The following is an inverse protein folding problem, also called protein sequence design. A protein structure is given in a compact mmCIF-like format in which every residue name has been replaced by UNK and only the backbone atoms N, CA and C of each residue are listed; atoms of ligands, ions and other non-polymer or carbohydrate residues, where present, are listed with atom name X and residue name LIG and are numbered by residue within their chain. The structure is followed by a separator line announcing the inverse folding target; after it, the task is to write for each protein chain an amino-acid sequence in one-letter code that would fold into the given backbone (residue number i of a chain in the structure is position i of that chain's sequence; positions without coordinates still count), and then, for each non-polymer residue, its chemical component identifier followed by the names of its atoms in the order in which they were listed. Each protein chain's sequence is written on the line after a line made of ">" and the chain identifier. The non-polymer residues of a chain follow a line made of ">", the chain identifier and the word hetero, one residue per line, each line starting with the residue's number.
data_IF_676285952578
#
_entry.id   IF_676285952578
#
_cell.length_a   1.000
_cell.length_b   1.000
_cell.length_c   1.000
_cell.angle_alpha   90.00
_cell.angle_beta   90.00
_cell.angle_gamma   90.00
#
_symmetry.space_group_name_H-M   'P 1'
#
loop_
_entity.id
_entity.type
_entity.pdbx_description
1 polymer ?
#
# COMPACT_ATOMS: atom_id res chain seq x y z
N UNK A 1 23.94 -20.77 -12.84
CA UNK A 1 24.56 -20.02 -13.60
C UNK A 1 23.73 -18.87 -14.63
N UNK A 2 23.73 -17.85 -14.53
CA UNK A 2 23.05 -16.84 -15.26
C UNK A 2 24.17 -15.82 -15.58
N UNK A 3 24.82 -15.63 -16.34
CA UNK A 3 26.30 -14.89 -16.43
C UNK A 3 25.94 -13.61 -17.81
N UNK A 4 24.88 -13.37 -18.10
CA UNK A 4 24.70 -12.57 -18.85
C UNK A 4 23.51 -11.46 -18.71
N UNK A 5 24.55 -10.20 -19.11
CA UNK A 5 23.50 -8.80 -18.99
C UNK A 5 21.86 -9.16 -19.56
N UNK A 6 22.20 -9.46 -20.56
CA UNK A 6 20.56 -9.83 -21.12
C UNK A 6 19.54 -10.54 -20.30
N UNK A 7 19.83 -11.49 -19.41
CA UNK A 7 19.24 -11.96 -18.25
C UNK A 7 18.67 -11.09 -17.40
N UNK A 8 19.76 -9.93 -16.69
CA UNK A 8 19.43 -8.97 -16.22
C UNK A 8 18.45 -7.81 -16.60
N UNK A 9 18.68 -7.59 -17.69
CA UNK A 9 18.29 -6.78 -18.48
C UNK A 9 16.79 -6.89 -17.92
N UNK A 10 16.28 -8.06 -19.05
CA UNK A 10 14.99 -8.82 -19.11
C UNK A 10 14.05 -9.43 -17.80
N UNK A 11 14.99 -9.02 -16.73
CA UNK A 11 14.38 -9.21 -15.04
C UNK A 11 14.52 -7.98 -14.77
N UNK A 12 14.78 -6.87 -15.37
CA UNK A 12 14.67 -5.21 -14.76
C UNK A 12 13.52 -4.83 -15.43
N UNK A 13 13.24 -4.91 -16.30
CA UNK A 13 12.27 -4.86 -17.37
C UNK A 13 10.93 -5.18 -16.71
N UNK A 14 10.75 -6.65 -16.05
CA UNK A 14 9.70 -7.47 -15.53
C UNK A 14 9.50 -6.68 -14.05
N UNK A 15 10.59 -6.32 -13.60
CA UNK A 15 10.52 -5.77 -12.28
C UNK A 15 9.73 -4.42 -12.03
N UNK A 16 10.26 -3.71 -13.16
CA UNK A 16 9.58 -2.44 -13.55
C UNK A 16 7.79 -2.50 -14.33
N UNK A 17 7.51 -3.44 -15.00
CA UNK A 17 6.37 -3.30 -15.09
C UNK A 17 5.66 -3.74 -13.92
N UNK A 18 5.92 -4.91 -13.55
CA UNK A 18 5.30 -5.33 -11.86
C UNK A 18 5.03 -4.03 -10.94
N UNK A 19 6.25 -3.12 -10.97
CA UNK A 19 6.20 -2.11 -9.96
C UNK A 19 4.89 -1.03 -10.91
N UNK A 20 4.62 -1.01 -12.15
CA UNK A 20 3.52 0.02 -12.66
C UNK A 20 2.29 -0.69 -12.18
N UNK A 21 2.42 -1.96 -12.32
CA UNK A 21 1.03 -2.63 -11.89
C UNK A 21 0.48 -2.06 -10.53
N UNK A 22 1.47 -2.44 -9.56
CA UNK A 22 1.58 -2.05 -8.05
C UNK A 22 1.23 -0.90 -8.22
N UNK A 23 1.93 -0.01 -8.57
CA UNK A 23 1.47 1.28 -8.41
C UNK A 23 0.02 1.89 -8.66
N UNK A 24 -0.58 1.53 -9.78
CA UNK A 24 -1.80 1.39 -9.83
C UNK A 24 -2.44 0.52 -9.23
N UNK A 25 -2.45 -0.26 -8.32
CA UNK A 25 -3.50 -1.07 -7.77
C UNK A 25 -3.80 -0.09 -6.42
N UNK A 26 -2.06 0.22 -5.70
CA UNK A 26 -2.14 1.42 -4.42
C UNK A 26 -2.85 2.63 -4.46
N UNK A 27 -2.76 3.45 -5.92
CA UNK A 27 -3.62 4.52 -6.43
C UNK A 27 -5.16 4.16 -6.30
N UNK A 28 -5.57 3.02 -7.30
CA UNK A 28 -6.80 2.33 -7.38
C UNK A 28 -7.51 2.38 -5.86
N UNK A 29 -6.83 1.31 -5.26
CA UNK A 29 -7.33 1.09 -3.23
C UNK A 29 -7.77 2.37 -2.61
N UNK A 30 -6.52 3.27 -2.76
CA UNK A 30 -6.40 4.54 -1.85
C UNK A 30 -7.64 5.57 -2.52
N UNK A 31 -8.18 5.65 -3.83
CA UNK A 31 -9.10 6.40 -3.92
C UNK A 31 -10.58 6.06 -4.22
N UNK A 32 -10.51 4.28 -3.91
CA UNK A 32 -11.80 3.96 -3.63
C UNK A 32 -11.99 3.61 -1.96
N UNK A 33 -11.20 3.92 -1.26
CA UNK A 33 -11.05 4.06 0.10
C UNK A 33 -11.35 5.28 0.35
N UNK A 34 -10.94 6.25 -0.14
CA UNK A 34 -11.43 8.08 -0.08
C UNK A 34 -12.64 8.14 -0.34
N UNK A 35 -13.29 7.11 -1.33
CA UNK A 35 -14.87 7.40 -1.91
C UNK A 35 -15.86 6.88 -1.35
N UNK A 36 -15.34 6.00 -0.18
CA UNK A 36 -16.00 4.72 0.38
C UNK A 36 -15.85 5.77 1.74
N UNK A 37 -14.78 6.18 2.51
CA UNK A 37 -14.94 6.80 3.75
C UNK A 37 -15.22 7.94 3.44
N UNK A 38 -16.69 8.52 4.06
CA UNK A 38 -16.81 9.73 3.98
C UNK A 38 -15.99 11.08 5.40
N UNK A 39 -14.68 10.62 5.92
CA UNK A 39 -14.15 10.76 6.26
C UNK A 39 -12.90 11.11 5.76
N UNK A 40 -12.36 11.79 5.28
CA UNK A 40 -11.30 12.01 4.46
C UNK A 40 -10.19 12.20 5.15
N UNK A 41 -9.71 12.19 6.03
CA UNK A 41 -8.60 12.19 6.97
C UNK A 41 -7.93 11.47 7.62
N UNK A 42 -8.02 10.36 7.37
CA UNK A 42 -6.81 9.52 7.84
C UNK A 42 -5.48 9.72 7.09
N UNK A 43 -4.78 9.98 7.86
CA UNK A 43 -3.02 9.68 6.96
C UNK A 43 -2.67 8.73 6.23
N UNK A 44 -3.13 7.84 6.37
CA UNK A 44 -2.42 6.25 6.26
C UNK A 44 -2.79 6.19 4.82
N UNK A 45 -4.29 7.08 4.07
CA UNK A 45 -4.99 7.23 3.22
C UNK A 45 -3.87 8.21 1.88
N UNK A 46 -3.49 8.69 2.88
CA UNK A 46 -2.82 9.87 1.61
C UNK A 46 -1.41 9.23 1.66
N UNK A 47 -0.85 8.09 2.43
CA UNK A 47 0.67 7.86 2.57
C UNK A 47 0.38 6.83 1.24
N UNK A 48 -0.91 5.81 1.03
CA UNK A 48 -0.86 4.56 0.60
C UNK A 48 -0.93 5.43 -1.34
N UNK A 49 -1.31 6.43 -1.40
CA UNK A 49 -1.44 7.46 -2.71
C UNK A 49 -0.28 8.01 -2.67
N UNK A 50 0.49 8.59 -1.67
CA UNK A 50 1.65 9.28 -2.19
C UNK A 50 2.69 8.02 -2.43
N UNK A 51 2.49 6.84 -2.10
CA UNK A 51 3.85 5.78 -2.12
C UNK A 51 3.20 5.32 -4.06
N UNK A 52 2.24 4.78 -3.92
CA UNK A 52 1.43 4.27 -5.62
C UNK A 52 2.03 5.68 -6.68
N UNK A 53 2.29 7.37 -6.62
CA UNK A 53 2.23 8.13 -7.68
C UNK A 53 3.87 7.67 -7.44
N UNK A 54 4.80 7.65 -6.13
CA UNK A 54 6.17 7.92 -6.52
C UNK A 54 6.57 6.14 -7.19
N UNK A 55 5.85 5.23 -7.16
CA UNK A 55 6.16 3.76 -7.36
C UNK A 55 6.11 3.99 -8.79
N UNK A 56 4.89 4.78 -9.02
CA UNK A 56 4.67 4.71 -10.92
C UNK A 56 6.26 5.40 -11.53
N UNK A 57 6.37 6.78 -10.78
CA UNK A 57 7.52 7.72 -11.45
C UNK A 57 8.75 7.07 -11.63
N UNK A 58 9.03 6.12 -10.42
CA UNK A 58 10.35 5.46 -10.22
C UNK A 58 10.35 3.99 -11.51
N UNK A 59 9.09 3.71 -11.57
CA UNK A 59 9.25 2.44 -12.65
C UNK A 59 9.27 2.66 -13.86
N UNK A 60 8.15 4.02 -14.47
CA UNK A 60 9.19 4.87 -15.63
C UNK A 60 10.33 5.26 -15.88
N UNK A 61 10.89 5.91 -15.06
CA UNK A 61 12.27 6.10 -15.02
C UNK A 61 13.07 4.97 -14.96
N UNK A 62 12.68 3.94 -14.29
CA UNK A 62 13.96 2.79 -14.76
C UNK A 62 13.38 1.42 -16.13
N UNK A 63 12.02 1.69 -16.34
CA UNK A 63 11.82 1.07 -17.87
C UNK A 63 12.73 1.80 -18.90
N UNK A 64 12.16 3.59 -18.95
CA UNK A 64 13.13 3.92 -19.86
C UNK A 64 14.81 3.77 -19.93
N UNK A 65 15.21 3.99 -18.32
CA UNK A 65 16.68 3.91 -18.43
C UNK A 65 17.19 2.49 -18.99
N UNK A 66 16.34 1.08 -18.95
CA UNK A 66 16.37 0.14 -19.19
C UNK A 66 15.97 -0.15 -21.00
N UNK A 67 15.13 0.13 -21.37
CA UNK A 67 15.11 0.51 -23.06
C UNK A 67 15.79 1.33 -23.41
N UNK A 68 16.31 2.20 -23.23
CA UNK A 68 17.20 3.04 -24.14
C UNK A 68 18.77 2.41 -24.01
N UNK A 69 19.22 1.85 -24.51
CA UNK A 69 20.36 1.22 -25.12
C UNK A 69 21.29 1.79 -26.14
N UNK A 70 21.03 3.15 -26.69
CA UNK A 70 21.68 3.78 -27.42
C UNK A 70 22.13 5.23 -26.90
N UNK A 71 22.85 5.77 -26.20
CA UNK A 71 23.59 6.71 -25.86
C UNK A 71 23.49 7.93 -26.38
N UNK A 72 21.81 8.96 -25.55
CA UNK A 72 22.05 10.32 -25.85
C UNK A 72 20.14 10.37 -25.40
N UNK A 73 19.63 9.96 -23.99
CA UNK A 73 19.26 10.85 -23.10
C UNK A 73 18.83 10.17 -21.92
N UNK A 74 20.51 10.93 -21.41
CA UNK A 74 20.22 11.38 -20.14
C UNK A 74 20.47 12.91 -19.59
N UNK A 75 20.03 13.67 -20.63
CA UNK A 75 20.74 15.05 -20.81
C UNK A 75 19.99 16.17 -20.69
N UNK A 76 18.52 15.51 -21.26
CA UNK A 76 17.45 17.12 -21.17
C UNK A 76 16.84 17.44 -20.24
N UNK A 77 16.13 16.61 -19.45
CA UNK A 77 15.05 17.05 -18.56
C UNK A 77 14.69 16.20 -17.34
N UNK A 78 15.09 16.13 -16.38
CA UNK A 78 14.26 16.89 -15.13
C UNK A 78 15.29 17.56 -14.11
N UNK A 79 14.83 18.88 -13.67
CA UNK A 79 16.04 19.97 -13.15
C UNK A 79 16.88 19.55 -12.19
N UNK A 80 18.35 19.96 -11.95
CA UNK A 80 19.12 19.33 -10.73
C UNK A 80 19.64 18.51 -10.66
N UNK A 81 21.05 18.35 -10.34
CA UNK A 81 21.92 17.59 -9.62
C UNK A 81 22.94 16.55 -10.85
N UNK A 82 23.78 16.82 -10.69
CA UNK A 82 25.12 15.79 -11.41
C UNK A 82 25.08 14.94 -10.40
N UNK A 83 24.41 14.11 -9.29
CA UNK A 83 25.02 13.30 -8.67
C UNK A 83 23.28 12.14 -7.99
N UNK A 84 23.22 12.02 -9.49
CA UNK A 84 21.57 11.66 -9.49
C UNK A 84 21.98 10.28 -10.14
N UNK A 85 22.99 10.10 -10.82
CA UNK A 85 22.84 8.37 -11.49
C UNK A 85 23.77 7.29 -10.89
N UNK A 86 24.43 7.54 -10.16
CA UNK A 86 24.80 6.09 -9.32
C UNK A 86 23.62 6.02 -7.84
N UNK A 87 22.82 7.20 -7.54
CA UNK A 87 21.84 7.17 -6.29
C UNK A 87 20.88 6.64 -6.50
N UNK A 88 20.35 6.28 -8.05
CA UNK A 88 19.29 5.99 -8.90
C UNK A 88 18.95 4.71 -9.05
N UNK A 89 20.25 4.03 -8.82
CA UNK A 89 20.17 2.42 -8.99
C UNK A 89 20.62 1.54 -7.56
N UNK A 90 21.08 2.76 -6.80
CA UNK A 90 20.86 2.43 -5.28
C UNK A 90 19.50 2.70 -4.62
N UNK A 91 18.80 3.35 -4.97
CA UNK A 91 17.79 3.91 -4.37
C UNK A 91 16.66 3.04 -5.15
N UNK A 92 16.40 2.59 -6.38
CA UNK A 92 15.72 1.75 -6.66
C UNK A 92 15.79 -0.07 -6.32
N UNK A 93 17.04 -0.30 -6.21
CA UNK A 93 17.63 -1.49 -5.20
C UNK A 93 16.71 -1.30 -3.82
N UNK A 94 17.21 -0.15 -3.04
CA UNK A 94 16.86 0.51 -1.83
C UNK A 94 15.30 0.00 -1.83
N UNK A 95 14.67 -0.11 -2.71
CA UNK A 95 12.81 0.38 -2.77
C UNK A 95 12.49 -0.95 -3.15
N UNK A 96 13.64 -2.15 -3.84
CA UNK A 96 13.14 -3.27 -4.07
C UNK A 96 13.30 -4.04 -2.70
N UNK A 97 14.43 -3.77 -2.07
CA UNK A 97 14.28 -4.85 -0.65
C UNK A 97 13.37 -4.24 0.87
N UNK A 98 12.84 -3.06 0.47
CA UNK A 98 11.80 -2.89 0.97
C UNK A 98 10.05 -3.15 0.50
N UNK A 99 10.02 -3.09 -0.64
CA UNK A 99 8.44 -4.17 -1.34
C UNK A 99 8.43 -5.35 -0.84
N UNK A 100 9.95 -6.13 -1.07
CA UNK A 100 10.00 -7.21 -0.87
C UNK A 100 9.55 -7.89 0.35
N UNK A 101 10.15 -6.96 1.46
CA UNK A 101 10.48 -6.91 2.97
C UNK A 101 9.05 -7.12 2.99
N UNK A 102 8.11 -5.87 2.99
CA UNK A 102 6.47 -5.60 3.11
C UNK A 102 6.02 -7.08 2.70
N UNK A 103 6.23 -7.73 1.46
CA UNK A 103 5.60 -8.41 0.95
C UNK A 103 5.91 -10.11 1.60
N UNK A 104 6.87 -9.91 1.84
CA UNK A 104 7.34 -11.14 3.37
C UNK A 104 6.49 -10.69 4.55
N UNK A 105 6.49 -9.33 4.90
CA UNK A 105 5.84 -9.70 5.91
C UNK A 105 4.66 -9.51 6.27
N UNK A 106 3.70 -9.14 4.80
CA UNK A 106 2.51 -9.41 4.95
C UNK A 106 1.80 -11.08 4.84
N UNK A 107 2.90 -11.86 4.15
CA UNK A 107 2.81 -13.36 3.91
C UNK A 107 2.74 -14.12 5.42
N UNK A 108 3.64 -13.50 6.22
CA UNK A 108 4.20 -14.43 7.64
C UNK A 108 3.54 -13.87 8.86
N UNK A 109 2.43 -13.33 8.38
CA UNK A 109 1.35 -12.67 9.43
C UNK A 109 0.40 -13.73 9.33
N UNK A 110 0.69 -14.24 10.53
CA UNK A 110 -0.96 -15.42 11.20
C UNK A 110 -2.33 -14.77 11.74
N UNK A 111 -3.16 -15.20 11.60
CA UNK A 111 -4.52 -14.83 12.27
C UNK A 111 -3.98 -14.27 14.15
N UNK A 112 -3.05 -15.15 14.61
CA UNK A 112 -2.97 -14.43 16.09
C UNK A 112 -2.46 -13.43 16.57
N UNK A 113 -1.50 -12.98 14.77
CA UNK A 113 -0.61 -11.71 15.21
C UNK A 113 -1.78 -10.60 14.69
N UNK A 114 -2.60 -10.87 13.39
CA UNK A 114 -3.44 -10.37 13.04
C UNK A 114 -4.64 -9.17 14.35
N UNK A 115 -4.50 -10.94 14.83
CA UNK A 115 -5.99 -10.13 16.23
C UNK A 115 -5.62 -9.49 17.17
N UNK A 116 -3.95 -9.95 17.75
CA UNK A 116 -2.95 -8.82 18.55
C UNK A 116 -3.03 -7.25 18.01
N UNK A 117 -2.27 -6.97 16.86
CA UNK A 117 -2.61 -5.63 15.87
C UNK A 117 -4.11 -5.12 16.10
N UNK A 118 -4.65 -5.43 15.93
CA UNK A 118 -6.40 -4.89 16.16
C UNK A 118 -6.36 -4.71 17.43
N UNK A 119 -6.21 -5.51 18.73
CA UNK A 119 -6.84 -5.57 19.60
C UNK A 119 -5.93 -4.27 20.30
N UNK A 120 -4.55 -4.16 19.52
CA UNK A 120 -3.58 -2.65 20.08
C UNK A 120 -4.27 -1.65 19.27
N UNK A 121 -4.84 -1.75 17.95
CA UNK A 121 -4.86 -0.99 16.89
C UNK A 121 -6.47 -0.09 18.11
N UNK A 122 -7.48 -1.15 18.30
CA UNK A 122 -8.71 -0.34 19.09
C UNK A 122 -7.93 -0.17 20.30
N UNK A 123 -7.27 -0.26 21.06
CA UNK A 123 -7.23 0.67 22.44
C UNK A 123 -6.76 1.47 22.34
N UNK A 124 -5.98 1.94 21.12
CA UNK A 124 -4.91 3.33 20.60
C UNK A 124 -6.32 4.46 19.96
N UNK A 125 -7.03 3.59 19.11
CA UNK A 125 -7.98 4.78 18.32
C UNK A 125 -9.11 5.48 19.04
N UNK A 126 -9.45 6.47 18.03
CA UNK A 126 -10.86 7.56 19.01
C UNK A 126 -11.79 6.82 18.82
N UNK A 127 -12.92 7.21 19.76
CA UNK A 127 -14.37 6.68 19.49
C UNK A 127 -15.16 6.51 18.29
N UNK A 128 -14.18 8.13 17.69
CA UNK A 128 -15.08 8.52 16.40
C UNK A 128 -14.43 7.37 15.49
N UNK A 129 -13.06 6.51 15.44
CA UNK A 129 -12.48 5.92 14.75
C UNK A 129 -13.31 4.41 15.06
N UNK A 130 -13.60 3.85 16.23
CA UNK A 130 -14.02 3.05 16.85
C UNK A 130 -15.48 2.77 16.43
N UNK A 131 -16.40 3.92 16.69
CA UNK A 131 -18.17 4.49 15.80
C UNK A 131 -17.83 3.54 14.34
N UNK A 132 -16.90 4.17 13.33
CA UNK A 132 -17.03 3.95 11.81
C UNK A 132 -16.10 2.54 11.73
N UNK A 133 -15.65 1.71 12.59
CA UNK A 133 -15.06 0.66 12.50
C UNK A 133 -16.73 -0.60 12.41
N UNK A 134 -17.07 -0.38 13.75
CA UNK A 134 -18.67 -0.82 14.06
C UNK A 134 -19.40 -0.77 13.25
N UNK A 135 -20.15 0.74 12.58
CA UNK A 135 -20.81 0.92 11.28
C UNK A 135 -20.12 -0.02 10.12
N UNK A 136 -18.79 0.10 9.78
CA UNK A 136 -17.97 -0.65 8.46
C UNK A 136 -18.20 -2.09 8.81
N UNK A 137 -18.23 -2.96 9.43
CA UNK A 137 -17.98 -4.14 9.91
C UNK A 137 -19.49 -4.73 10.77
N UNK A 138 -20.25 -4.07 11.02
CA UNK A 138 -22.06 -4.64 11.30
C UNK A 138 -21.43 -4.84 12.48
N UNK A 139 -20.58 -4.39 13.67
CA UNK A 139 -19.98 -5.39 14.48
C UNK A 139 -20.19 -4.41 15.66
N UNK A 140 -20.00 -4.85 17.32
CA UNK A 140 -20.38 -3.70 18.31
C UNK A 140 -19.05 -4.74 19.27
N UNK A 141 -18.36 -3.05 19.37
CA UNK A 141 -17.00 -3.34 20.41
C UNK A 141 -15.95 -4.75 20.10
N UNK A 142 -14.77 -4.32 20.41
CA UNK A 142 -13.60 -5.43 20.03
C UNK A 142 -13.78 -7.03 20.24
N UNK A 143 -14.39 -6.93 21.36
CA UNK A 143 -14.60 -8.01 22.34
C UNK A 143 -16.21 -7.91 22.48
N UNK A 144 -17.38 -8.67 22.28
CA UNK A 144 -18.45 -8.75 22.64
C UNK A 144 -19.21 -8.53 24.18
N UNK A 145 -18.23 -8.71 24.92
CA UNK A 145 -18.54 -8.40 26.76
C UNK A 145 -17.87 -7.50 27.31
N UNK A 146 -17.09 -6.39 26.72
CA UNK A 146 -16.46 -5.44 27.36
C UNK A 146 -17.24 -4.30 27.12
N UNK A 147 -18.36 -3.78 28.04
CA UNK A 147 -19.19 -2.50 27.73
C UNK A 147 -18.97 -1.25 27.68
N UNK A 148 -17.31 -1.23 27.78
CA UNK A 148 -17.08 0.56 28.40
C UNK A 148 -15.76 0.45 27.15
N UNK A 149 -14.95 -0.58 26.10
CA UNK A 149 -14.21 -0.12 25.37
C UNK A 149 -14.69 0.26 23.64
N UNK A 150 -16.42 0.49 24.04
CA UNK A 150 -16.61 1.27 22.71
C UNK A 150 -17.46 2.45 22.89
N UNK A 151 -17.91 3.17 22.12
CA UNK A 151 -19.23 3.86 21.89
C UNK A 151 -20.27 3.27 21.49
N UNK A 152 -21.46 4.22 21.73
CA UNK A 152 -23.00 3.26 21.89
C UNK A 152 -23.02 2.71 20.12
N UNK A 153 -23.84 2.04 20.01
CA UNK A 153 -23.73 0.60 18.89
C UNK A 153 -25.48 0.64 18.36
N UNK A 154 -26.16 2.22 18.56
CA UNK A 154 -27.34 2.32 18.34
C UNK A 154 -27.92 2.38 16.78
N UNK A 155 -26.86 2.24 15.76
CA UNK A 155 -26.81 2.42 14.50
C UNK A 155 -27.05 0.81 14.10
N UNK A 156 -26.30 -0.06 14.70
CA UNK A 156 -26.09 -1.60 14.65
C UNK A 156 -27.28 -2.48 14.94
N UNK A 157 -28.93 -2.03 15.01
CA UNK A 157 -29.58 -2.24 15.14
C UNK A 157 -30.69 -3.33 13.90
N UNK A 158 -29.64 -4.37 13.38
CA UNK A 158 -30.37 -5.40 13.15
C UNK A 158 -29.45 -6.75 12.98
N UNK A 159 -28.82 -7.72 13.57
CA UNK A 159 -28.53 -8.90 13.16
C UNK A 159 -29.86 -9.45 12.07
N UNK A 160 -30.07 -9.25 10.97
CA UNK A 160 -31.14 -10.05 9.79
C UNK A 160 -29.76 -11.12 9.39
N UNK A 161 -29.92 -12.12 9.49
CA UNK A 161 -29.52 -13.65 8.75
C UNK A 161 -29.89 -13.70 7.21
N UNK A 162 -30.54 -13.12 6.55
CA UNK A 162 -31.59 -12.85 5.31
C UNK A 162 -30.07 -12.26 4.37
N UNK A 163 -29.80 -11.17 4.24
CA UNK A 163 -28.68 -10.91 3.07
C UNK A 163 -27.81 -11.79 2.42
N UNK A 164 -27.07 -12.65 3.59
CA UNK A 164 -26.53 -13.80 2.34
C UNK A 164 -27.15 -14.91 1.39
N UNK A 165 -28.40 -14.82 0.67
CA UNK A 165 -28.51 -15.59 -0.31
C UNK A 165 -29.73 -14.69 -0.93
N UNK A 166 -28.65 -13.82 -1.68
CA UNK A 166 -29.20 -13.15 -2.89
C UNK A 166 -28.28 -12.56 -3.67
#
# INVERSE_FOLDING_TARGET
>A
MCGGFTCSKNSLIALNVLYIVVGILLISVGVYGRAASIVTNLPIVGGILACGIILLLISILGLVGTVKHNQVMLFFNLLNSQLTHTQYMIILFLLFLVQFSIACSCLAVNSTQQKQLAEQGWSRVTDSIKEEVQETFLCCGFNSTATSDHPACDKITHFDPIHLIQ
#
